data_IF_285341268335
#
_entry.id   IF_285341268335
#
_cell.length_a   1.000
_cell.length_b   1.000
_cell.length_c   1.000
_cell.angle_alpha   90.00
_cell.angle_beta   90.00
_cell.angle_gamma   90.00
#
_symmetry.space_group_name_H-M   'P 1'
#
loop_
_entity.id
_entity.type
_entity.pdbx_description
1 polymer ?
#
# COMPACT_ATOMS: atom_id res chain seq x y z
N UNK A 1 -6.18 10.12 4.62
CA UNK A 1 -5.21 8.78 5.15
C UNK A 1 -4.96 7.87 4.16
N UNK A 2 -4.09 6.92 4.50
CA UNK A 2 -3.87 5.75 3.91
C UNK A 2 -3.66 4.34 5.05
N UNK A 3 -3.23 3.61 4.31
CA UNK A 3 -2.67 2.28 5.35
C UNK A 3 -0.78 3.12 5.35
N UNK A 4 -0.86 2.69 6.01
CA UNK A 4 0.43 2.87 6.63
C UNK A 4 1.47 2.06 7.90
N UNK A 5 2.74 2.42 7.90
CA UNK A 5 2.99 1.07 9.25
C UNK A 5 2.59 1.85 10.56
N UNK A 6 1.82 0.97 11.61
CA UNK A 6 1.76 1.55 12.67
C UNK A 6 2.73 1.92 13.68
N UNK A 7 2.73 3.32 13.99
CA UNK A 7 3.49 3.36 15.22
C UNK A 7 3.88 3.34 16.44
N UNK A 8 2.58 2.10 16.63
CA UNK A 8 3.01 1.87 18.14
C UNK A 8 2.19 0.44 17.92
N UNK A 9 2.80 -0.76 18.77
CA UNK A 9 2.41 -2.19 19.33
C UNK A 9 0.66 -1.90 19.85
N UNK A 10 -0.51 -1.55 19.67
CA UNK A 10 -1.78 -1.04 20.31
C UNK A 10 -1.99 -2.69 21.12
N UNK A 11 -3.22 -3.16 21.88
CA UNK A 11 -3.16 -4.24 22.37
C UNK A 11 -4.62 -4.76 21.09
N UNK A 12 -5.09 -4.06 20.10
CA UNK A 12 -5.51 -4.42 19.15
C UNK A 12 -5.12 -5.09 17.97
N UNK A 13 -3.93 -4.51 17.79
CA UNK A 13 -2.61 -4.91 17.23
C UNK A 13 -2.34 -6.43 17.38
N UNK A 14 -1.94 -6.36 18.98
CA UNK A 14 -1.57 -7.69 19.19
C UNK A 14 -2.42 -8.86 19.51
N UNK A 15 -4.09 -8.71 20.03
CA UNK A 15 -5.17 -9.72 19.78
C UNK A 15 -5.22 -9.86 18.29
N UNK A 16 -4.77 -9.14 16.88
CA UNK A 16 -4.93 -9.53 15.20
C UNK A 16 -3.56 -10.07 14.81
N UNK A 17 -2.91 -9.75 15.95
CA UNK A 17 -1.62 -10.74 15.05
C UNK A 17 -1.69 -12.13 15.65
N UNK A 18 -2.24 -12.23 17.01
CA UNK A 18 -2.01 -13.47 18.04
C UNK A 18 -3.54 -14.60 16.80
N UNK A 19 -4.39 -13.61 16.53
CA UNK A 19 -5.36 -14.42 15.77
C UNK A 19 -4.73 -15.15 14.42
N UNK A 20 -4.07 -14.40 14.00
CA UNK A 20 -2.91 -14.70 12.81
C UNK A 20 -2.02 -15.74 12.61
N UNK A 21 -1.17 -15.43 13.58
CA UNK A 21 -0.09 -16.55 14.28
C UNK A 21 -0.02 -16.97 15.39
N UNK A 22 -0.40 -17.72 16.06
CA UNK A 22 -0.49 -18.11 17.50
C UNK A 22 0.72 -18.12 18.24
N UNK A 23 0.88 -17.29 19.39
CA UNK A 23 2.32 -17.33 19.97
C UNK A 23 3.53 -16.36 18.92
N UNK A 24 3.31 -15.51 17.92
CA UNK A 24 4.03 -15.12 17.06
C UNK A 24 4.20 -13.86 17.98
N UNK A 25 4.80 -12.75 17.47
CA UNK A 25 4.95 -11.77 18.01
C UNK A 25 5.67 -10.51 17.29
N UNK A 26 4.54 -9.60 16.45
CA UNK A 26 5.36 -8.58 15.72
C UNK A 26 6.11 -7.72 16.14
N UNK A 27 7.52 -7.33 15.16
CA UNK A 27 8.41 -6.84 15.31
C UNK A 27 8.46 -5.73 14.59
N UNK A 28 9.33 -5.01 14.70
CA UNK A 28 9.46 -3.83 13.53
C UNK A 28 10.95 -4.10 12.83
N UNK A 29 10.73 -3.88 11.81
CA UNK A 29 11.65 -4.71 10.75
C UNK A 29 12.12 -3.14 9.80
N UNK A 30 13.68 -3.32 9.95
CA UNK A 30 14.03 -1.64 8.73
C UNK A 30 14.03 -2.06 8.04
N UNK A 31 13.71 -0.68 6.71
CA UNK A 31 14.17 -1.08 5.22
C UNK A 31 15.63 -1.07 5.23
N UNK A 32 15.86 -1.76 3.85
CA UNK A 32 17.13 -1.52 3.28
C UNK A 32 16.72 -1.14 2.02
N UNK A 33 17.36 -0.69 1.56
CA UNK A 33 17.89 -0.31 -0.23
C UNK A 33 18.69 -1.48 -0.66
N UNK A 34 18.18 -1.81 -1.63
CA UNK A 34 18.66 -3.17 -2.54
C UNK A 34 18.80 -2.47 -3.64
N UNK A 35 20.11 -2.77 -4.83
CA UNK A 35 19.90 -2.68 -6.17
C UNK A 35 19.24 -3.44 -6.67
N UNK A 36 18.65 -3.11 -7.66
CA UNK A 36 17.30 -3.62 -8.46
C UNK A 36 16.22 -4.77 -7.73
N UNK A 37 15.96 -3.76 -6.44
CA UNK A 37 14.64 -4.18 -5.78
C UNK A 37 13.43 -3.37 -6.22
N UNK A 38 12.35 -4.13 -6.99
CA UNK A 38 11.06 -3.61 -6.75
C UNK A 38 9.73 -3.69 -6.05
N UNK A 39 9.41 -2.25 -5.80
CA UNK A 39 8.04 -2.32 -4.83
C UNK A 39 7.02 -3.50 -5.00
N UNK A 40 6.29 -3.95 -4.44
CA UNK A 40 5.35 -4.72 -3.94
C UNK A 40 5.81 -6.27 -4.63
N UNK A 41 7.13 -6.53 -4.68
CA UNK A 41 7.72 -7.98 -5.73
C UNK A 41 9.39 -8.72 -4.41
N UNK A 42 8.21 -8.40 -3.33
CA UNK A 42 8.94 -9.08 -1.55
C UNK A 42 9.80 -10.32 -1.69
N UNK A 43 9.04 -11.14 -2.12
CA UNK A 43 9.31 -12.30 -3.07
C UNK A 43 11.00 -12.29 -3.66
N UNK A 44 10.74 -11.68 -4.73
CA UNK A 44 11.76 -11.39 -5.61
C UNK A 44 13.20 -10.53 -4.88
N UNK A 45 12.77 -9.87 -4.51
CA UNK A 45 13.48 -8.90 -3.26
C UNK A 45 14.11 -9.58 -2.23
N UNK A 46 13.98 -10.52 -1.46
CA UNK A 46 14.19 -11.25 -0.61
C UNK A 46 15.57 -11.87 -1.48
N UNK A 47 14.66 -13.08 -2.73
CA UNK A 47 16.09 -13.50 -3.40
C UNK A 47 17.06 -12.96 -4.10
N UNK A 48 16.96 -11.84 -4.36
CA UNK A 48 18.19 -10.98 -4.93
C UNK A 48 19.03 -10.87 -3.60
N UNK A 49 18.29 -10.84 -2.84
CA UNK A 49 19.68 -10.56 -1.35
C UNK A 49 20.42 -11.97 -0.92
N UNK A 50 19.07 -12.90 -0.81
CA UNK A 50 20.04 -14.43 -0.61
C UNK A 50 21.15 -15.21 -1.89
N UNK A 51 20.99 -14.94 -2.78
CA UNK A 51 21.90 -14.70 -3.86
C UNK A 51 22.69 -13.96 -3.50
N UNK A 52 22.63 -12.68 -3.19
CA UNK A 52 24.04 -12.03 -3.32
C UNK A 52 24.74 -11.87 -2.04
N UNK A 53 24.37 -11.98 -1.09
CA UNK A 53 24.94 -12.06 0.41
C UNK A 53 24.49 -13.47 1.38
N UNK A 54 23.71 -14.47 0.90
CA UNK A 54 23.76 -15.68 1.37
C UNK A 54 22.08 -15.22 2.99
N UNK A 55 21.85 -16.17 3.40
CA UNK A 55 21.16 -16.01 4.48
C UNK A 55 19.86 -16.82 3.88
N UNK A 56 18.50 -16.47 4.39
CA UNK A 56 17.46 -16.47 4.05
C UNK A 56 15.89 -15.65 3.52
N UNK A 57 15.03 -16.21 3.16
CA UNK A 57 13.79 -16.16 3.69
C UNK A 57 13.31 -16.22 4.81
N UNK A 58 12.23 -15.29 5.07
CA UNK A 58 11.18 -15.22 6.21
C UNK A 58 10.16 -14.99 5.95
N UNK A 59 8.80 -15.94 6.22
CA UNK A 59 7.79 -15.55 5.96
C UNK A 59 6.54 -15.09 6.81
N UNK A 60 6.00 -14.10 6.83
CA UNK A 60 5.11 -13.19 7.50
C UNK A 60 4.54 -12.75 7.06
N UNK A 61 3.75 -11.58 7.88
CA UNK A 61 2.74 -10.74 7.46
C UNK A 61 3.76 -9.52 7.95
N UNK A 62 2.99 -8.40 6.89
CA UNK A 62 3.22 -6.93 7.10
C UNK A 62 1.98 -6.56 7.71
N UNK A 63 2.06 -5.84 9.00
CA UNK A 63 0.62 -5.24 9.15
C UNK A 63 0.33 -4.13 8.74
N UNK A 64 -0.07 -3.51 8.53
CA UNK A 64 -0.69 -2.03 8.39
C UNK A 64 -1.54 -1.83 9.33
N UNK A 65 -1.84 -0.15 9.11
CA UNK A 65 -3.14 0.36 9.62
C UNK A 65 -3.65 1.62 8.96
N UNK A 66 -4.87 1.33 9.11
CA UNK A 66 -5.34 2.82 8.35
C UNK A 66 -5.96 3.15 9.95
N UNK A 67 -5.29 4.58 10.08
CA UNK A 67 -5.74 5.21 11.76
C UNK A 67 -6.46 4.78 12.44
N UNK A 68 -7.01 4.52 13.39
CA UNK A 68 -8.05 4.35 13.83
C UNK A 68 -9.09 3.56 13.57
N UNK A 69 -9.29 3.22 12.11
CA UNK A 69 -9.91 2.86 11.76
C UNK A 69 -10.50 0.65 11.30
N UNK A 70 -8.98 0.46 10.58
CA UNK A 70 -8.79 -0.96 10.30
C UNK A 70 -7.45 -1.50 9.91
N UNK A 71 -7.06 -2.56 10.59
CA UNK A 71 -5.91 -3.29 10.46
C UNK A 71 -5.67 -4.30 9.37
N UNK A 72 -4.68 -4.47 8.45
CA UNK A 72 -4.55 -5.28 7.37
C UNK A 72 -3.51 -5.91 7.43
N UNK A 73 -3.28 -7.03 7.42
CA UNK A 73 -1.91 -8.48 7.42
C UNK A 73 -1.76 -8.49 5.87
N UNK A 74 -1.00 -8.14 5.67
CA UNK A 74 -0.27 -8.48 3.86
C UNK A 74 1.05 -9.43 4.20
N UNK A 75 0.79 -10.57 3.07
CA UNK A 75 1.54 -11.55 3.32
C UNK A 75 2.73 -10.95 2.59
N UNK A 76 4.27 -11.66 3.18
CA UNK A 76 5.06 -10.66 2.74
C UNK A 76 6.29 -11.00 3.45
N UNK A 77 7.45 -11.23 2.71
CA UNK A 77 8.91 -11.68 3.38
C UNK A 77 9.93 -10.76 3.16
N UNK A 78 10.28 -11.03 4.46
CA UNK A 78 11.85 -10.34 4.89
C UNK A 78 12.80 -10.91 4.54
N UNK A 79 14.35 -10.41 4.46
CA UNK A 79 15.40 -11.57 4.65
C UNK A 79 16.31 -11.36 6.01
N UNK A 80 16.18 -12.64 6.02
CA UNK A 80 16.78 -13.17 7.53
C UNK A 80 18.21 -13.46 7.36
N UNK A 81 19.29 -12.70 7.80
CA UNK A 81 20.82 -13.30 7.74
C UNK A 81 20.94 -14.43 8.60
N UNK A 82 22.44 -14.41 8.42
CA UNK A 82 22.85 -15.94 9.20
C UNK A 82 22.87 -15.92 10.79
N UNK A 83 22.86 -14.49 11.50
CA UNK A 83 23.27 -13.63 12.80
C UNK A 83 21.36 -14.10 13.41
N UNK A 84 20.80 -13.91 12.49
CA UNK A 84 19.08 -13.93 12.88
C UNK A 84 18.52 -12.60 12.70
N UNK A 85 19.68 -11.36 11.94
CA UNK A 85 19.17 -10.04 11.93
C UNK A 85 17.90 -10.08 10.52
N UNK A 86 16.89 -9.27 10.59
CA UNK A 86 16.13 -9.23 10.19
C UNK A 86 15.91 -7.82 9.14
N UNK A 87 15.86 -7.74 7.83
CA UNK A 87 15.70 -6.09 6.91
C UNK A 87 14.38 -6.64 5.38
N UNK A 88 14.11 -5.56 5.62
CA UNK A 88 13.04 -5.78 4.38
C UNK A 88 13.79 -5.19 3.46
N UNK A 89 13.87 -5.54 2.20
CA UNK A 89 14.64 -5.02 1.39
C UNK A 89 13.38 -4.70 0.59
N UNK A 90 12.05 -4.06 0.24
CA UNK A 90 11.00 -4.04 -0.77
C UNK A 90 10.88 -2.23 0.01
N UNK A 91 10.85 -1.69 -1.54
CA UNK A 91 10.66 -0.32 -0.98
C UNK A 91 9.00 -0.14 -1.11
N UNK A 92 8.68 0.82 -0.52
CA UNK A 92 7.61 0.88 -0.01
C UNK A 92 6.69 2.25 -0.97
N UNK A 93 5.53 2.38 -1.32
CA UNK A 93 5.33 3.21 -2.17
C UNK A 93 4.93 5.02 -1.18
N UNK A 94 5.07 4.84 0.31
CA UNK A 94 5.11 5.70 0.58
C UNK A 94 6.29 6.23 1.41
N UNK A 95 7.24 5.45 1.36
CA UNK A 95 8.57 5.75 1.55
C UNK A 95 8.74 5.24 3.10
N UNK A 96 8.13 4.74 3.93
CA UNK A 96 8.17 3.68 4.77
C UNK A 96 9.82 3.33 4.87
N UNK A 97 9.92 3.69 5.85
CA UNK A 97 11.79 3.47 6.55
C UNK A 97 11.90 2.13 7.22
N UNK A 98 10.53 1.58 8.00
CA UNK A 98 10.07 0.07 8.32
C UNK A 98 8.48 -0.23 8.10
N UNK A 99 8.69 -1.76 8.54
CA UNK A 99 7.47 -2.64 9.09
C UNK A 99 7.43 -3.02 10.13
N UNK A 100 5.97 -2.75 10.41
CA UNK A 100 5.37 -3.88 11.57
C UNK A 100 5.14 -5.52 10.97
N UNK A 101 6.37 -6.14 11.32
CA UNK A 101 6.15 -7.34 10.84
C UNK A 101 5.90 -8.63 11.56
N UNK A 102 5.12 -9.53 11.25
CA UNK A 102 4.62 -10.76 12.24
C UNK A 102 5.27 -11.67 11.38
N UNK A 103 6.19 -12.89 11.84
CA UNK A 103 6.48 -13.49 11.58
C UNK A 103 5.73 -14.91 11.48
N UNK A 104 5.65 -15.36 10.08
CA UNK A 104 4.56 -17.22 10.24
C UNK A 104 6.16 -17.76 9.95
N UNK A 105 6.84 -18.39 10.54
CA UNK A 105 7.61 -19.75 10.30
C UNK A 105 6.84 -20.95 9.89
N UNK A 106 5.64 -21.40 10.24
CA UNK A 106 4.77 -22.22 9.25
C UNK A 106 4.59 -21.72 7.68
N UNK A 107 4.73 -20.51 7.85
CA UNK A 107 4.20 -20.30 6.11
C UNK A 107 5.17 -20.86 4.98
N UNK A 108 4.66 -21.20 3.91
CA UNK A 108 5.61 -21.35 2.68
C UNK A 108 4.74 -21.06 1.49
N UNK A 109 5.58 -20.14 0.46
CA UNK A 109 5.58 -20.11 -1.09
C UNK A 109 5.27 -20.87 -1.28
N UNK A 110 3.76 -20.69 -2.08
CA UNK A 110 3.30 -21.96 -3.22
C UNK A 110 3.06 -21.09 -4.60
N UNK A 111 3.48 -20.05 -4.88
CA UNK A 111 3.96 -19.99 -6.51
C UNK A 111 2.33 -18.42 -6.12
N UNK A 112 1.35 -18.66 -5.55
CA UNK A 112 -0.08 -18.15 -5.76
C UNK A 112 -0.06 -17.20 -4.87
N UNK A 113 -1.44 -16.56 -5.30
CA UNK A 113 -2.23 -15.35 -4.43
C UNK A 113 -2.39 -15.77 -2.93
N UNK A 114 -1.74 -15.28 -2.13
CA UNK A 114 -1.64 -15.41 -0.30
C UNK A 114 -3.00 -13.48 -0.18
N UNK A 115 -4.35 -14.06 0.24
CA UNK A 115 -4.68 -12.75 0.15
C UNK A 115 -4.54 -12.06 1.93
N UNK A 116 -4.76 -11.01 2.02
CA UNK A 116 -4.21 -10.03 2.94
C UNK A 116 -5.89 -10.90 3.77
N UNK A 117 -5.58 -10.02 4.89
CA UNK A 117 -6.41 -10.34 6.30
C UNK A 117 -6.34 -9.01 6.55
N UNK A 118 -8.15 -8.94 7.13
CA UNK A 118 -8.40 -7.16 7.54
C UNK A 118 -8.87 -7.55 9.15
N UNK A 119 -9.20 -6.74 9.89
CA UNK A 119 -8.91 -6.60 11.05
C UNK A 119 -10.19 -4.89 11.36
N UNK A 120 -11.34 -5.10 11.45
CA UNK A 120 -11.89 -3.85 11.65
C UNK A 120 -11.61 -3.01 13.17
N UNK A 121 -11.11 -1.69 13.19
CA UNK A 121 -11.25 -1.51 14.65
C UNK A 121 -12.56 -0.69 14.99
N UNK A 122 -13.12 -0.02 13.80
CA UNK A 122 -14.48 -0.02 14.16
C UNK A 122 -15.74 -0.28 13.23
N UNK A 123 -16.79 -0.16 13.79
CA UNK A 123 -18.02 -1.00 13.51
C UNK A 123 -18.59 0.08 12.27
N UNK A 124 -17.95 0.52 11.33
CA UNK A 124 -18.73 1.34 10.56
C UNK A 124 -18.77 0.92 9.12
N UNK A 125 -19.66 1.07 8.60
CA UNK A 125 -20.00 0.28 7.15
C UNK A 125 -18.79 0.54 6.06
N UNK A 126 -18.37 1.90 5.84
CA UNK A 126 -17.09 1.93 4.66
C UNK A 126 -16.25 1.31 5.49
N UNK A 127 -15.96 0.98 6.47
CA UNK A 127 -14.69 -0.40 6.87
C UNK A 127 -15.73 -1.80 6.39
N UNK A 128 -16.56 -2.14 6.89
CA UNK A 128 -17.65 -3.61 6.09
C UNK A 128 -16.99 -3.67 4.64
N UNK A 129 -17.50 -2.64 3.90
CA UNK A 129 -17.41 -2.09 2.70
C UNK A 129 -15.98 -2.14 1.69
N UNK A 130 -15.24 -1.76 2.56
CA UNK A 130 -13.90 -1.51 2.09
C UNK A 130 -13.32 -3.11 2.28
N UNK A 131 -13.27 -3.71 3.39
CA UNK A 131 -12.87 -5.13 3.48
C UNK A 131 -13.56 -6.17 2.63
N UNK A 132 -14.89 -5.51 1.66
CA UNK A 132 -15.85 -6.17 0.93
C UNK A 132 -15.15 -6.36 -0.33
N UNK A 133 -14.71 -5.08 -0.85
CA UNK A 133 -14.20 -4.66 -1.94
C UNK A 133 -12.48 -5.44 -2.19
N UNK A 134 -11.48 -4.96 -0.83
CA UNK A 134 -10.42 -5.62 -0.88
C UNK A 134 -10.92 -7.85 -0.59
N UNK A 135 -11.50 -8.03 -0.50
CA UNK A 135 -12.05 -9.56 -1.18
C UNK A 135 -12.56 -9.95 -2.42
N UNK A 136 -13.20 -8.89 -3.09
CA UNK A 136 -13.54 -9.24 -4.05
C UNK A 136 -11.98 -9.03 -4.96
N UNK A 137 -10.94 -8.00 -5.00
CA UNK A 137 -9.84 -7.74 -5.61
C UNK A 137 -8.74 -9.41 -5.49
N UNK A 138 -8.80 -9.93 -4.16
CA UNK A 138 -8.14 -10.98 -3.58
C UNK A 138 -8.53 -12.12 -4.62
N UNK A 139 -10.22 -11.96 -4.67
CA UNK A 139 -11.14 -13.18 -5.93
C UNK A 139 -10.63 -13.28 -6.64
N UNK A 140 -10.45 -12.14 -7.66
CA UNK A 140 -9.92 -12.02 -8.79
C UNK A 140 -8.69 -12.27 -9.30
N UNK A 141 -7.92 -11.50 -7.87
CA UNK A 141 -6.70 -12.71 -8.24
C UNK A 141 -6.14 -14.10 -8.02
N UNK A 142 -6.89 -14.73 -6.71
CA UNK A 142 -6.55 -15.83 -6.96
C UNK A 142 -7.12 -17.06 -8.10
N UNK A 143 -8.25 -16.35 -8.75
CA UNK A 143 -8.66 -17.18 -9.87
C UNK A 143 -8.39 -17.06 -10.89
N UNK A 144 -7.37 -15.55 -11.42
CA UNK A 144 -6.60 -15.40 -12.71
C UNK A 144 -5.08 -15.34 -12.83
N UNK A 145 -4.30 -14.89 -11.36
CA UNK A 145 -2.92 -15.07 -11.40
C UNK A 145 -2.29 -15.87 -12.14
N UNK A 146 -1.23 -15.83 -12.73
CA UNK A 146 -0.64 -14.46 -13.06
C UNK A 146 -1.33 -13.65 -13.89
N UNK A 147 -2.14 -13.99 -14.74
CA UNK A 147 -2.50 -13.35 -15.64
C UNK A 147 -4.13 -13.05 -15.77
N UNK A 148 -4.48 -11.81 -15.31
CA UNK A 148 -5.45 -10.80 -14.54
C UNK A 148 -6.32 -10.40 -16.07
N UNK A 149 -7.35 -10.84 -16.57
CA UNK A 149 -8.12 -9.87 -17.31
C UNK A 149 -8.64 -9.08 -16.79
N UNK A 150 -8.83 -7.72 -17.76
CA UNK A 150 -8.73 -6.02 -17.50
C UNK A 150 -10.45 -6.16 -17.10
N UNK A 151 -11.03 -6.89 -18.07
CA UNK A 151 -12.94 -6.63 -17.71
C UNK A 151 -13.11 -7.41 -16.56
N UNK A 152 -12.36 -7.95 -16.00
CA UNK A 152 -12.63 -8.87 -14.55
C UNK A 152 -11.92 -7.93 -13.52
N UNK A 153 -10.66 -7.40 -13.34
CA UNK A 153 -10.13 -6.21 -12.78
C UNK A 153 -10.09 -4.96 -12.60
N UNK A 154 -10.87 -3.95 -13.73
CA UNK A 154 -10.74 -3.15 -13.39
C UNK A 154 -12.21 -2.80 -12.38
N UNK A 155 -13.30 -3.81 -12.56
CA UNK A 155 -14.86 -3.23 -11.81
C UNK A 155 -14.12 -3.32 -10.59
N UNK A 156 -13.23 -4.50 -9.87
CA UNK A 156 -13.09 -4.53 -8.92
C UNK A 156 -12.25 -3.73 -7.87
N UNK A 157 -11.01 -2.77 -8.63
CA UNK A 157 -10.29 -1.71 -8.35
C UNK A 157 -11.35 -0.35 -8.29
N UNK A 158 -11.75 -0.10 -9.16
CA UNK A 158 -12.76 0.77 -8.80
C UNK A 158 -13.80 0.77 -7.73
N UNK A 159 -14.59 -0.60 -7.54
CA UNK A 159 -14.87 -0.67 -6.00
C UNK A 159 -14.10 -0.12 -5.31
N UNK A 160 -12.78 -0.89 -4.78
CA UNK A 160 -12.24 -0.58 -3.66
C UNK A 160 -11.51 1.14 -3.85
N UNK A 161 -11.02 1.37 -4.92
CA UNK A 161 -10.62 2.83 -4.79
C UNK A 161 -12.29 3.73 -4.24
N UNK A 162 -13.43 3.61 -4.49
CA UNK A 162 -14.00 4.34 -3.78
C UNK A 162 -14.75 4.23 -2.51
N UNK A 163 -14.40 2.61 -2.28
CA UNK A 163 -14.73 2.58 -0.79
C UNK A 163 -13.81 3.43 0.27
N UNK A 164 -12.39 3.43 -1.08
CA UNK A 164 -10.92 3.57 0.22
C UNK A 164 -11.26 5.28 0.28
N UNK A 165 -11.90 6.11 -0.27
CA UNK A 165 -12.39 7.41 -0.87
C UNK A 165 -12.98 7.75 0.72
N UNK A 166 -14.11 6.90 0.40
CA UNK A 166 -15.82 7.17 1.63
C UNK A 166 -15.01 6.87 2.86
N UNK A 167 -14.02 5.90 3.28
CA UNK A 167 -13.59 5.32 4.41
C UNK A 167 -12.80 6.67 5.08
N UNK A 168 -11.61 7.20 4.14
CA UNK A 168 -11.03 8.60 4.06
C UNK A 168 -11.73 9.71 4.52
N UNK A 169 -12.93 9.86 4.02
CA UNK A 169 -13.66 10.98 4.58
C UNK A 169 -13.96 10.92 5.79
N UNK A 170 -14.47 9.37 6.14
CA UNK A 170 -15.13 8.97 7.56
C UNK A 170 -13.86 9.22 8.13
N UNK A 171 -12.56 8.63 8.14
CA UNK A 171 -12.09 8.72 9.01
C UNK A 171 -11.34 10.85 9.22
N UNK A 172 -11.38 11.17 8.12
CA UNK A 172 -11.14 12.46 8.73
C UNK A 172 -11.87 13.20 9.46
N UNK A 173 -13.55 13.07 9.07
CA UNK A 173 -14.47 13.57 9.81
C UNK A 173 -14.33 13.53 11.45
N UNK A 174 -14.14 11.61 11.71
CA UNK A 174 -14.00 11.31 13.06
C UNK A 174 -12.47 12.39 13.64
N UNK A 175 -11.32 12.29 12.92
CA UNK A 175 -10.35 13.41 13.58
C UNK A 175 -10.41 14.64 13.88
N UNK A 176 -11.37 15.50 12.81
CA UNK A 176 -11.93 16.69 13.12
C UNK A 176 -12.42 17.07 14.63
N UNK A 177 -13.42 16.08 14.44
CA UNK A 177 -14.27 16.01 15.73
C UNK A 177 -13.65 15.62 16.89
N UNK A 178 -12.72 14.24 16.99
CA UNK A 178 -11.77 14.63 18.22
C UNK A 178 -11.36 15.60 18.88
N UNK A 179 -10.23 16.11 17.81
CA UNK A 179 -9.51 17.52 17.69
C UNK A 179 -10.49 18.54 19.21
N UNK A 180 -11.57 18.72 17.83
CA UNK A 180 -12.66 19.97 18.64
C UNK A 180 -13.22 19.56 19.63
N UNK A 181 -13.37 18.56 20.50
CA UNK A 181 -13.71 18.15 21.64
C UNK A 181 -12.85 18.20 22.59
N UNK A 182 -11.77 17.92 22.03
CA UNK A 182 -10.24 17.81 22.93
C UNK A 182 -9.89 19.80 23.19
N UNK A 183 -10.04 20.28 21.96
CA UNK A 183 -9.96 21.74 22.11
C UNK A 183 -10.76 22.41 23.49
N UNK A 184 -12.06 21.92 23.14
CA UNK A 184 -12.93 22.54 23.79
C UNK A 184 -12.82 21.83 25.72
N UNK A 185 -11.81 20.78 25.85
CA UNK A 185 -11.87 19.94 26.85
C UNK A 185 -10.32 21.40 27.45
N UNK A 186 -9.48 21.11 26.69
CA UNK A 186 -8.25 22.50 27.21
C UNK A 186 -8.30 23.33 27.28
N UNK A 187 -9.10 24.02 26.55
CA UNK A 187 -9.41 25.58 27.06
C UNK A 187 -8.71 26.53 25.59
N UNK A 188 -7.60 25.79 24.84
CA UNK A 188 -6.43 26.45 24.04
C UNK A 188 -7.76 26.63 22.57
N UNK A 189 -8.01 27.97 22.77
CA UNK A 189 -8.32 27.87 20.66
C UNK A 189 -7.18 28.09 20.52
N UNK A 190 -6.68 27.21 18.99
CA UNK A 190 -6.11 27.26 17.99
C UNK A 190 -6.17 29.12 16.99
N UNK A 191 -5.50 30.11 17.03
CA UNK A 191 -5.68 31.28 16.15
C UNK A 191 -6.01 31.14 14.98
N UNK A 192 -7.00 31.26 13.94
CA UNK A 192 -7.05 31.56 12.28
C UNK A 192 -6.29 31.62 11.79
N UNK A 193 -4.94 32.30 12.36
CA UNK A 193 -3.90 32.43 11.40
C UNK A 193 -2.69 30.85 11.25
N UNK A 194 -3.35 29.77 12.00
CA UNK A 194 -2.54 28.73 11.45
C UNK A 194 -3.19 27.84 10.00
N UNK A 195 -4.69 28.25 9.85
CA UNK A 195 -5.02 27.76 9.26
C UNK A 195 -5.39 28.50 7.70
N UNK A 196 -4.47 29.54 7.38
CA UNK A 196 -4.02 30.04 6.25
C UNK A 196 -2.52 29.97 6.04
N UNK A 197 -2.04 29.53 6.50
CA UNK A 197 -0.73 28.98 6.08
C UNK A 197 -0.99 27.66 5.40
N UNK A 198 -2.01 26.31 5.05
CA UNK A 198 -2.06 25.37 4.64
C UNK A 198 -2.40 25.34 2.90
N UNK A 199 -2.86 27.00 2.02
CA UNK A 199 -3.54 26.82 1.06
C UNK A 199 -2.41 27.34 -0.04
N UNK A 200 -1.52 26.76 0.29
CA UNK A 200 -0.47 27.40 -1.28
C UNK A 200 0.06 26.56 -1.68
N UNK A 201 -0.11 25.41 -2.07
CA UNK A 201 0.70 24.54 -3.16
C UNK A 201 -0.21 23.81 -4.07
N UNK A 202 -0.47 24.81 -5.29
CA UNK A 202 -1.95 24.43 -6.45
C UNK A 202 -1.78 22.55 -6.63
N UNK A 203 -2.95 21.82 -6.45
CA UNK A 203 -2.98 20.79 -6.31
C UNK A 203 -4.37 20.20 -7.45
N UNK A 204 -4.76 21.72 -8.56
CA UNK A 204 -5.76 21.45 -9.33
C UNK A 204 -5.12 20.67 -11.35
N UNK A 205 -3.89 20.54 -11.28
CA UNK A 205 -3.59 19.92 -12.45
C UNK A 205 -3.48 18.37 -11.84
N UNK A 206 -2.85 17.51 -10.86
CA UNK A 206 -2.54 16.39 -10.73
C UNK A 206 -3.90 15.12 -10.56
N UNK A 207 -4.85 15.68 -10.08
CA UNK A 207 -6.29 14.63 -9.89
C UNK A 207 -6.65 14.98 -11.34
N UNK A 208 -6.43 15.53 -12.04
CA UNK A 208 -7.05 15.67 -13.51
C UNK A 208 -6.53 15.04 -14.28
N UNK A 209 -4.66 14.97 -14.41
CA UNK A 209 -4.16 13.48 -15.23
C UNK A 209 -4.28 12.55 -14.78
N UNK A 210 -4.46 12.63 -13.78
CA UNK A 210 -4.78 10.68 -12.62
C UNK A 210 -5.99 10.44 -13.48
N UNK A 211 -7.21 11.31 -13.56
CA UNK A 211 -8.07 10.78 -14.40
C UNK A 211 -8.46 10.54 -15.33
N UNK A 212 -7.44 11.28 -16.57
CA UNK A 212 -7.35 11.46 -17.67
C UNK A 212 -6.47 9.91 -17.69
N UNK A 213 -5.54 9.36 -17.27
CA UNK A 213 -4.86 8.64 -17.44
C UNK A 213 -5.45 7.10 -17.58
N UNK A 214 -6.65 7.56 -15.81
CA UNK A 214 -7.36 6.18 -16.14
C UNK A 214 -8.40 5.95 -17.09
N UNK A 215 -8.99 6.91 -17.69
CA UNK A 215 -9.73 6.86 -18.98
C UNK A 215 -9.10 6.31 -20.16
N UNK A 216 -7.89 6.90 -19.80
CA UNK A 216 -7.21 6.07 -21.19
C UNK A 216 -6.76 4.36 -20.97
N UNK A 217 -6.63 4.36 -19.95
CA UNK A 217 -6.43 2.76 -19.55
C UNK A 217 -7.73 2.06 -19.77
N UNK A 218 -8.46 2.78 -19.26
CA UNK A 218 -10.28 2.03 -19.28
C UNK A 218 -10.22 1.56 -20.87
N UNK A 219 -9.63 2.48 -21.84
CA UNK A 219 -9.89 2.47 -23.20
C UNK A 219 -8.90 1.50 -23.86
N UNK A 220 -8.08 0.83 -23.36
CA UNK A 220 -7.25 -0.03 -23.97
C UNK A 220 -5.92 0.78 -24.32
N UNK A 221 -5.84 2.58 -23.98
CA UNK A 221 -4.44 3.13 -24.77
C UNK A 221 -3.73 2.97 -23.70
N UNK A 222 -2.80 2.18 -23.07
CA UNK A 222 -2.15 2.28 -22.00
C UNK A 222 -0.75 2.58 -22.28
N UNK A 223 -0.29 2.90 -23.65
CA UNK A 223 0.68 3.90 -23.70
C UNK A 223 0.33 5.25 -23.03
N UNK A 224 -0.37 5.70 -23.93
CA UNK A 224 -1.12 7.42 -24.19
C UNK A 224 -1.49 7.32 -22.27
N UNK A 225 -1.89 6.51 -21.91
CA UNK A 225 -1.98 6.24 -20.21
C UNK A 225 -0.16 6.18 -19.96
N UNK A 226 0.19 6.10 -20.12
CA UNK A 226 2.18 5.99 -19.38
C UNK A 226 2.32 7.14 -19.70
N UNK A 227 1.96 7.39 -20.92
CA UNK A 227 3.13 9.18 -21.21
C UNK A 227 2.13 10.25 -20.44
N UNK A 228 0.77 9.97 -20.16
CA UNK A 228 0.23 10.68 -19.33
C UNK A 228 0.71 10.98 -18.07
N UNK A 229 1.32 9.55 -16.94
CA UNK A 229 1.59 9.64 -16.26
C UNK A 229 3.24 10.12 -15.56
N UNK A 230 3.88 9.43 -17.01
CA UNK A 230 5.38 9.92 -16.70
C UNK A 230 5.83 11.47 -17.12
N UNK A 231 4.86 11.68 -17.66
CA UNK A 231 4.95 13.63 -17.73
C UNK A 231 4.34 14.42 -16.17
N UNK A 232 3.19 13.58 -15.65
CA UNK A 232 2.77 13.83 -14.52
C UNK A 232 4.01 13.68 -13.36
N UNK A 233 4.54 12.65 -13.67
CA UNK A 233 5.47 12.29 -12.44
C UNK A 233 6.72 13.32 -12.76
N UNK A 234 6.92 13.53 -14.30
CA UNK A 234 8.11 13.81 -14.44
C UNK A 234 8.06 16.04 -13.33
N UNK A 235 7.00 16.33 -13.01
CA UNK A 235 6.42 17.19 -12.35
C UNK A 235 6.86 17.32 -11.71
N UNK A 236 6.69 16.28 -10.34
CA UNK A 236 7.11 16.37 -8.89
C UNK A 236 7.40 15.19 -8.41
N UNK A 237 8.33 15.06 -7.38
CA UNK A 237 8.11 13.58 -6.88
C UNK A 237 6.84 13.34 -6.16
N UNK A 238 5.61 14.07 -5.36
CA UNK A 238 5.10 14.02 -4.74
C UNK A 238 4.11 12.79 -5.34
N UNK A 239 3.93 13.97 -6.99
CA UNK A 239 3.00 13.18 -7.52
C UNK A 239 2.89 11.36 -7.79
N UNK A 240 4.93 11.32 -7.85
CA UNK A 240 4.97 9.97 -7.85
C UNK A 240 4.44 8.66 -7.10
N UNK A 241 4.43 9.25 -6.23
CA UNK A 241 3.52 8.30 -4.61
C UNK A 241 2.09 8.63 -4.73
N UNK A 242 1.36 9.20 -5.34
CA UNK A 242 -0.11 9.42 -5.70
C UNK A 242 -0.35 8.53 -6.98
N UNK A 243 0.44 8.08 -7.46
CA UNK A 243 0.48 7.75 -8.93
C UNK A 243 0.60 6.09 -8.55
N UNK A 244 1.03 5.95 -7.86
CA UNK A 244 1.60 4.59 -7.67
C UNK A 244 0.37 3.06 -7.75
N UNK A 245 -0.80 3.54 -7.73
CA UNK A 245 -1.88 2.92 -8.09
C UNK A 245 -2.62 2.93 -9.43
N UNK A 246 -2.37 4.04 -10.21
CA UNK A 246 -2.57 3.75 -11.68
C UNK A 246 -1.05 3.24 -12.42
N UNK A 247 0.18 2.82 -12.03
CA UNK A 247 1.03 2.09 -12.28
C UNK A 247 0.43 0.53 -12.04
N UNK A 248 0.05 0.67 -10.77
CA UNK A 248 -0.64 -0.99 -10.42
C UNK A 248 -1.46 -1.44 -11.16
N UNK A 249 -2.46 0.14 -11.81
CA UNK A 249 -3.33 -0.36 -12.79
C UNK A 249 -2.83 -1.01 -14.03
N UNK A 250 -1.38 -0.15 -14.67
CA UNK A 250 -0.94 -0.41 -15.91
C UNK A 250 -0.17 -2.18 -15.93
N UNK A 251 0.28 -1.89 -14.59
CA UNK A 251 1.09 -3.66 -14.67
C UNK A 251 0.20 -4.89 -14.88
N UNK A 252 -1.10 -4.66 -13.86
CA UNK A 252 -2.39 -5.31 -14.01
C UNK A 252 -2.86 -6.05 -15.15
N UNK A 253 -3.38 -5.15 -16.01
CA UNK A 253 -3.83 -5.15 -17.16
C UNK A 253 -2.61 -5.16 -18.62
N UNK A 254 -2.04 -4.56 -18.63
CA UNK A 254 -0.75 -4.86 -19.65
C UNK A 254 -0.34 -5.77 -19.95
N UNK A 255 -0.34 -6.49 -21.27
CA UNK A 255 -0.11 -7.86 -21.63
C UNK A 255 1.62 -7.70 -22.64
N UNK A 256 1.21 -6.54 -22.85
CA UNK A 256 2.61 -6.19 -23.22
C UNK A 256 4.44 -6.49 -22.47
N UNK A 257 4.81 -7.41 -22.54
CA UNK A 257 6.35 -7.31 -21.67
C UNK A 257 7.28 -6.39 -21.83
N UNK A 258 7.17 -5.48 -22.75
CA UNK A 258 8.48 -4.58 -23.08
C UNK A 258 8.08 -3.12 -22.10
N UNK A 259 6.47 -2.95 -22.36
CA UNK A 259 5.71 -2.21 -21.34
C UNK A 259 5.60 -1.84 -20.29
N UNK A 260 5.25 -3.37 -19.77
CA UNK A 260 5.51 -3.75 -18.48
C UNK A 260 7.02 -3.16 -17.54
N UNK A 261 7.83 -3.67 -18.26
CA UNK A 261 9.21 -4.19 -17.87
C UNK A 261 9.81 -2.25 -17.82
N UNK A 262 9.26 -1.74 -18.75
CA UNK A 262 10.05 -0.35 -19.30
C UNK A 262 9.17 0.41 -18.32
N UNK A 263 7.79 0.51 -18.00
CA UNK A 263 7.06 0.88 -16.67
C UNK A 263 7.85 0.95 -15.23
N UNK A 264 8.00 -0.68 -14.96
CA UNK A 264 8.88 -1.33 -14.12
C UNK A 264 10.52 -0.37 -14.06
N UNK A 265 11.09 0.18 -14.49
CA UNK A 265 12.06 0.51 -15.01
C UNK A 265 12.47 2.01 -14.74
N UNK A 266 11.38 2.37 -15.34
CA UNK A 266 11.45 3.97 -15.29
C UNK A 266 10.74 4.51 -13.92
N UNK A 267 9.77 3.49 -13.45
CA UNK A 267 9.30 4.20 -11.97
C UNK A 267 10.15 3.78 -11.15
N UNK A 268 10.84 2.30 -10.53
CA UNK A 268 12.52 2.44 -10.47
C UNK A 268 13.41 3.80 -10.16
N UNK A 269 13.41 4.04 -11.08
CA UNK A 269 13.96 5.32 -11.49
C UNK A 269 13.60 6.51 -11.07
N UNK A 270 12.20 6.62 -10.24
CA UNK A 270 11.99 7.70 -9.32
C UNK A 270 12.11 7.59 -7.77
N UNK A 271 12.06 6.55 -7.35
CA UNK A 271 12.21 6.16 -6.29
C UNK A 271 13.17 6.43 -5.43
N UNK A 272 14.58 6.27 -6.44
CA UNK A 272 15.73 6.35 -6.02
C UNK A 272 16.31 7.75 -6.53
#
# INVERSE_FOLDING_TARGET
MSMTTPRIVSDDIRAFCQSLVAGSTALFVDFVQVDGAVPDECFDNVDLLVTNQGGRPLLGWTIWEWEGALLEAEFHAVWEDDDGNLVDPTPKADGEQRILFLPDRSASDHGGVTPSRHYPLQEWDEVTEYIAACNDISGVQMRFYPNIPADEWIPVIQRRERCADALNRRTSEEATRQASQQELMTGVALSEDDAQRRSESNPVDIEARTAHARYLASNGDFNAAFQVLLESARQSQQVANDLGDTFRLLFTICDDPTLVNETRREWSRWLY
#
